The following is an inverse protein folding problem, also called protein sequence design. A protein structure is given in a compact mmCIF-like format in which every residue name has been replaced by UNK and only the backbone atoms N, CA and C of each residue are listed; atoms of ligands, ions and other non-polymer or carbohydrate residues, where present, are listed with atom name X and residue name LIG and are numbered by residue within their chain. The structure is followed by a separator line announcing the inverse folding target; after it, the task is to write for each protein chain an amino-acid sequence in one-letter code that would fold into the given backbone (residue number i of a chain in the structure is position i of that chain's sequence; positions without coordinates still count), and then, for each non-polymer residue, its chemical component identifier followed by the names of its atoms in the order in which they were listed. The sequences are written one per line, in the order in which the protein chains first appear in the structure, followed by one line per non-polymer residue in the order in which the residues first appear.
data_IF_102512902776
#
_entry.id   IF_102512902776
#
_cell.length_a   1.000
_cell.length_b   1.000
_cell.length_c   1.000
_cell.angle_alpha   90.00
_cell.angle_beta   90.00
_cell.angle_gamma   90.00
#
_symmetry.space_group_name_H-M   'P 1'
#
loop_
_entity.id
_entity.type
_entity.pdbx_description
1 polymer ?
#
# COMPACT_ATOMS: atom_id res chain seq x y z
N UNK A 1 21.84 -61.60 54.90
CA UNK A 1 20.56 -60.93 55.66
C UNK A 1 21.05 -59.38 56.36
N UNK A 2 20.71 -58.69 55.24
CA UNK A 2 20.07 -58.17 54.45
C UNK A 2 20.42 -56.66 53.43
N UNK A 3 20.58 -57.14 52.19
CA UNK A 3 20.97 -55.55 51.19
C UNK A 3 20.10 -54.61 50.98
N UNK A 4 20.13 -53.33 51.96
CA UNK A 4 19.55 -52.30 51.57
C UNK A 4 19.65 -51.30 50.58
N UNK A 5 18.74 -51.79 49.36
CA UNK A 5 19.10 -50.81 48.20
C UNK A 5 17.92 -49.55 48.56
N UNK A 6 18.15 -48.43 48.69
CA UNK A 6 18.13 -47.29 48.98
C UNK A 6 17.81 -46.66 47.36
N UNK A 7 16.65 -47.00 47.12
CA UNK A 7 15.96 -46.22 45.50
C UNK A 7 16.15 -44.82 45.82
N UNK A 8 16.70 -44.25 44.55
CA UNK A 8 16.55 -42.92 44.66
C UNK A 8 15.33 -42.14 43.45
N UNK A 9 14.15 -41.76 44.39
CA UNK A 9 13.46 -41.24 43.48
C UNK A 9 13.41 -40.07 42.73
N UNK A 10 14.14 -39.99 41.48
CA UNK A 10 14.30 -38.68 40.63
C UNK A 10 12.42 -38.42 39.93
N UNK A 11 11.98 -37.17 41.16
CA UNK A 11 10.94 -36.61 40.63
C UNK A 11 11.56 -35.68 39.59
N UNK A 12 11.00 -36.18 38.46
CA UNK A 12 10.87 -35.41 36.78
C UNK A 12 10.00 -34.11 37.14
N UNK A 13 9.94 -33.20 37.44
CA UNK A 13 8.88 -31.83 37.36
C UNK A 13 9.27 -31.89 35.87
N UNK A 14 7.32 -32.45 35.07
CA UNK A 14 6.85 -31.68 34.16
C UNK A 14 6.96 -30.39 33.76
N UNK A 15 7.18 -29.46 33.72
CA UNK A 15 7.56 -28.27 33.31
C UNK A 15 6.18 -28.24 32.30
N UNK A 16 4.69 -28.37 32.54
CA UNK A 16 3.95 -27.84 32.09
C UNK A 16 4.05 -26.38 32.13
N UNK A 17 4.30 -26.40 30.30
CA UNK A 17 4.52 -24.94 29.73
C UNK A 17 3.47 -24.15 30.18
N UNK A 18 3.06 -23.16 30.57
CA UNK A 18 2.30 -22.37 31.48
C UNK A 18 1.89 -21.31 29.96
N UNK A 19 1.80 -21.58 28.96
CA UNK A 19 1.10 -20.75 27.71
C UNK A 19 -0.25 -21.03 27.50
N UNK A 20 -1.21 -20.70 27.81
CA UNK A 20 -2.24 -20.77 26.87
C UNK A 20 -1.98 -20.66 25.34
N UNK A 21 -2.61 -21.88 25.01
CA UNK A 21 -2.21 -21.65 23.44
C UNK A 21 -3.50 -20.59 22.89
N UNK A 22 -3.24 -19.55 22.61
CA UNK A 22 -3.40 -18.59 21.73
C UNK A 22 -4.81 -18.92 20.54
N UNK A 23 -5.92 -18.84 20.95
CA UNK A 23 -7.30 -19.01 19.71
C UNK A 23 -7.35 -18.41 18.38
N UNK A 24 -7.49 -18.96 17.66
CA UNK A 24 -7.85 -17.85 16.28
C UNK A 24 -8.52 -16.76 16.51
N UNK A 25 -9.64 -16.74 16.44
CA UNK A 25 -10.27 -15.40 17.41
C UNK A 25 -9.32 -13.78 17.74
N UNK A 26 -7.86 -14.70 18.67
CA UNK A 26 -6.91 -14.08 19.83
C UNK A 26 -6.04 -13.85 18.45
N UNK A 27 -5.24 -14.66 17.65
CA UNK A 27 -4.58 -14.46 16.60
C UNK A 27 -5.24 -13.93 16.02
N UNK A 28 -6.09 -13.53 15.02
CA UNK A 28 -6.87 -13.04 13.92
C UNK A 28 -6.98 -11.44 14.23
N UNK A 29 -7.06 -11.27 16.03
CA UNK A 29 -7.73 -9.88 16.45
C UNK A 29 -6.49 -9.28 16.60
N UNK A 30 -5.12 -9.62 17.19
CA UNK A 30 -4.11 -9.45 17.20
C UNK A 30 -3.18 -8.50 16.04
N UNK A 31 -3.58 -9.72 14.44
CA UNK A 31 -3.47 -9.51 13.51
C UNK A 31 -3.72 -8.32 13.00
N UNK A 32 -4.38 -7.56 13.18
CA UNK A 32 -5.21 -6.06 13.38
C UNK A 32 -3.92 -5.13 13.51
N UNK A 33 -3.73 -5.31 14.75
CA UNK A 33 -2.65 -4.08 15.34
C UNK A 33 -1.35 -4.54 15.68
N UNK A 34 -0.77 -5.69 15.17
CA UNK A 34 0.98 -6.59 15.70
C UNK A 34 1.67 -6.79 14.58
N UNK A 35 2.69 -6.89 14.42
CA UNK A 35 3.10 -7.68 13.25
C UNK A 35 3.22 -9.46 13.45
N UNK A 36 3.63 -10.24 12.33
CA UNK A 36 3.82 -11.52 12.45
C UNK A 36 4.49 -12.10 14.16
N UNK A 37 5.63 -10.82 13.92
CA UNK A 37 6.39 -11.56 15.24
C UNK A 37 6.06 -11.39 16.29
N UNK A 38 5.72 -10.01 16.38
CA UNK A 38 5.27 -9.73 17.70
C UNK A 38 3.91 -10.53 18.35
N UNK A 39 3.24 -10.86 17.42
CA UNK A 39 2.36 -12.43 17.60
C UNK A 39 2.59 -13.23 18.02
N UNK A 40 3.97 -14.03 17.64
CA UNK A 40 4.75 -15.26 17.83
C UNK A 40 5.89 -14.97 19.04
N UNK A 41 6.18 -14.01 19.11
CA UNK A 41 6.30 -13.54 20.85
C UNK A 41 5.26 -13.93 22.19
N UNK A 42 3.98 -13.24 21.64
CA UNK A 42 2.98 -13.78 22.42
C UNK A 42 2.02 -14.74 22.36
N UNK A 43 2.26 -15.54 21.52
CA UNK A 43 1.94 -16.80 21.23
C UNK A 43 2.52 -17.88 19.95
N UNK A 44 3.45 -18.25 21.02
CA UNK A 44 4.70 -19.13 19.92
C UNK A 44 4.22 -20.03 19.02
N UNK A 45 2.93 -20.62 19.55
CA UNK A 45 2.40 -21.84 18.55
C UNK A 45 1.61 -21.17 17.59
N UNK A 46 1.36 -19.90 17.69
CA UNK A 46 0.44 -19.37 16.46
C UNK A 46 0.28 -19.88 14.89
N UNK A 47 1.94 -20.01 14.48
CA UNK A 47 2.76 -20.07 13.15
C UNK A 47 1.10 -20.41 12.25
N UNK A 48 0.44 -21.88 12.44
CA UNK A 48 -0.39 -21.91 11.34
C UNK A 48 -1.59 -21.53 11.08
N UNK A 49 -2.08 -20.51 12.62
CA UNK A 49 -3.41 -19.77 12.74
C UNK A 49 -3.10 -18.22 11.82
N UNK A 50 -2.13 -17.86 12.04
CA UNK A 50 -1.53 -16.47 11.06
C UNK A 50 -2.10 -17.05 9.63
N UNK A 51 -1.71 -17.85 9.21
CA UNK A 51 -2.17 -18.14 7.36
C UNK A 51 -3.88 -18.08 7.24
N UNK A 52 -4.91 -18.48 8.16
CA UNK A 52 -5.93 -18.86 8.43
C UNK A 52 -6.52 -17.55 8.50
N UNK A 53 -6.02 -16.39 9.37
CA UNK A 53 -6.40 -15.47 9.14
C UNK A 53 -6.38 -14.49 8.54
N UNK A 54 -5.81 -15.20 7.51
CA UNK A 54 -5.28 -14.09 5.71
C UNK A 54 -6.62 -13.75 5.48
N UNK A 55 -7.12 -12.83 5.33
CA UNK A 55 -7.75 -11.99 4.91
C UNK A 55 -7.65 -11.74 3.31
N UNK A 56 -7.16 -12.25 2.38
CA UNK A 56 -7.32 -11.79 0.64
C UNK A 56 -8.50 -11.76 0.08
N UNK A 57 -8.84 -10.68 -0.73
CA UNK A 57 -9.90 -10.09 -1.10
C UNK A 57 -9.28 -10.55 -2.58
N UNK A 58 -10.78 -11.43 -2.83
CA UNK A 58 -10.95 -12.10 -4.20
C UNK A 58 -10.68 -11.56 -5.26
N UNK A 59 -11.12 -9.97 -5.33
CA UNK A 59 -10.83 -8.74 -6.25
C UNK A 59 -9.86 -9.04 -6.71
N UNK A 60 -9.63 -8.91 -7.95
CA UNK A 60 -8.23 -8.33 -8.58
C UNK A 60 -8.34 -7.21 -9.10
N UNK A 61 -7.82 -6.28 -9.44
CA UNK A 61 -8.00 -4.82 -10.30
C UNK A 61 -7.35 -4.85 -11.56
N UNK A 62 -7.95 -4.61 -12.45
CA UNK A 62 -7.75 -4.80 -13.79
C UNK A 62 -6.77 -3.60 -14.16
N UNK A 63 -5.68 -3.59 -14.82
CA UNK A 63 -4.68 -2.86 -15.47
C UNK A 63 -5.79 -2.32 -16.36
N UNK A 64 -5.10 -0.75 -16.54
CA UNK A 64 -5.81 0.25 -17.62
C UNK A 64 -5.31 -0.29 -19.31
N UNK A 65 -5.48 0.42 -20.15
CA UNK A 65 -4.91 -0.29 -21.08
C UNK A 65 -3.40 1.23 -21.29
N UNK A 66 -2.59 0.56 -22.12
CA UNK A 66 -1.47 1.40 -22.18
C UNK A 66 -1.94 2.74 -22.28
N UNK A 67 -1.23 4.27 -21.97
CA UNK A 67 -1.77 5.49 -21.94
C UNK A 67 -1.60 6.29 -23.39
N UNK A 68 -2.05 6.84 -23.81
CA UNK A 68 -1.55 7.98 -24.41
C UNK A 68 -1.20 9.32 -24.67
N UNK A 69 -0.47 9.76 -23.58
CA UNK A 69 -0.46 11.12 -23.18
C UNK A 69 -0.12 12.24 -24.26
N UNK A 70 -0.96 13.16 -24.26
CA UNK A 70 -0.71 14.59 -25.36
C UNK A 70 -0.74 15.57 -23.43
N UNK A 71 -0.06 16.55 -24.07
CA UNK A 71 -0.01 17.73 -23.49
C UNK A 71 -1.11 18.86 -23.42
N UNK A 72 -1.97 19.39 -23.10
CA UNK A 72 -3.17 20.64 -23.37
C UNK A 72 -1.94 21.92 -23.39
N UNK A 73 -1.01 22.04 -22.87
CA UNK A 73 -0.40 23.39 -22.47
C UNK A 73 -0.99 24.48 -21.36
N UNK A 74 -2.33 23.86 -20.86
CA UNK A 74 -2.93 24.54 -19.76
C UNK A 74 -2.36 24.07 -18.25
N UNK A 75 -1.23 23.29 -18.33
CA UNK A 75 -0.56 22.53 -17.62
C UNK A 75 -1.24 21.48 -16.93
N UNK A 76 -2.14 20.85 -18.27
CA UNK A 76 -2.95 19.24 -17.94
C UNK A 76 -2.40 18.30 -19.35
N UNK A 77 -2.60 17.45 -18.74
CA UNK A 77 -2.22 16.22 -19.80
C UNK A 77 -3.24 15.14 -20.10
N UNK A 78 -3.80 15.08 -21.15
CA UNK A 78 -4.67 14.29 -21.42
C UNK A 78 -4.38 12.77 -21.83
N UNK A 79 -4.79 11.69 -21.34
CA UNK A 79 -4.93 10.69 -21.59
C UNK A 79 -6.06 10.13 -22.31
N UNK A 80 -5.88 9.89 -23.75
CA UNK A 80 -7.13 9.62 -25.06
C UNK A 80 -7.03 8.64 -25.03
N UNK A 81 -6.66 7.55 -23.86
CA UNK A 81 -6.88 5.96 -24.30
C UNK A 81 -7.95 5.70 -23.15
N UNK A 82 -7.20 6.14 -21.91
CA UNK A 82 -8.42 6.08 -21.12
C UNK A 82 -9.45 6.81 -20.24
N UNK A 83 -9.44 7.67 -21.04
CA UNK A 83 -10.65 9.34 -20.67
C UNK A 83 -10.38 9.63 -19.63
N UNK A 84 -8.90 9.74 -19.14
CA UNK A 84 -8.48 10.48 -18.38
C UNK A 84 -7.72 11.87 -18.69
N UNK A 85 -7.91 13.12 -17.69
CA UNK A 85 -6.80 13.71 -17.44
C UNK A 85 -6.23 14.47 -16.35
N UNK A 86 -4.79 14.65 -16.55
CA UNK A 86 -4.46 14.76 -15.32
C UNK A 86 -3.69 15.95 -14.89
N UNK A 87 -2.93 16.52 -13.98
CA UNK A 87 -2.08 17.65 -13.74
C UNK A 87 -0.71 17.05 -14.37
N UNK A 88 0.14 17.79 -15.05
CA UNK A 88 1.01 17.62 -14.94
C UNK A 88 2.17 17.29 -14.16
N UNK A 89 1.85 18.35 -13.04
CA UNK A 89 3.03 18.15 -11.81
C UNK A 89 2.06 18.08 -10.84
N UNK A 90 2.65 16.78 -10.13
CA UNK A 90 2.10 16.46 -8.55
C UNK A 90 1.84 17.46 -7.99
N UNK A 91 0.65 17.41 -6.94
CA UNK A 91 1.20 18.48 -5.79
C UNK A 91 1.91 18.17 -4.59
N UNK A 92 2.92 19.16 -4.64
CA UNK A 92 4.16 18.74 -3.75
C UNK A 92 4.70 19.93 -2.42
N UNK A 93 3.53 21.07 -2.40
CA UNK A 93 3.76 21.65 -1.72
C UNK A 93 3.78 21.32 -0.59
N UNK A 94 3.06 20.49 0.21
CA UNK A 94 3.12 19.18 1.96
C UNK A 94 2.87 18.08 1.60
N UNK A 95 2.93 17.61 2.66
CA UNK A 95 2.70 16.28 2.93
C UNK A 95 1.43 15.87 3.16
N UNK A 96 0.55 15.06 3.34
CA UNK A 96 -0.84 14.83 3.15
C UNK A 96 -1.30 13.50 3.59
N UNK A 97 -2.12 13.26 4.84
CA UNK A 97 -3.09 11.96 4.93
C UNK A 97 -3.74 11.94 3.92
N UNK A 98 -4.05 10.74 3.36
CA UNK A 98 -5.43 10.34 2.08
C UNK A 98 -6.74 11.06 2.50
N UNK A 99 -7.18 11.18 3.37
CA UNK A 99 -8.60 12.28 3.54
C UNK A 99 -8.05 13.45 3.17
N UNK A 100 -7.11 14.18 3.37
CA UNK A 100 -6.66 15.49 3.24
C UNK A 100 -6.16 15.88 2.12
N UNK A 101 -5.76 14.64 1.32
CA UNK A 101 -5.75 14.60 -0.35
C UNK A 101 -7.08 14.54 -0.93
N UNK A 102 -8.06 13.52 -0.41
CA UNK A 102 -9.30 13.68 -1.12
C UNK A 102 -9.72 15.16 -0.83
N UNK A 103 -10.17 15.44 0.25
CA UNK A 103 -10.39 16.86 0.63
C UNK A 103 -9.75 18.07 0.04
N UNK A 104 -8.58 18.01 -0.39
CA UNK A 104 -7.96 18.80 -1.37
C UNK A 104 -8.54 18.30 -3.01
N UNK A 105 -8.82 17.78 -3.33
CA UNK A 105 -9.00 17.36 -4.56
C UNK A 105 -10.31 17.81 -4.66
N UNK A 106 -11.27 17.33 -3.81
CA UNK A 106 -12.82 18.07 -3.83
C UNK A 106 -12.66 19.53 -4.27
N UNK A 107 -11.99 20.16 -3.43
CA UNK A 107 -12.39 21.72 -3.55
C UNK A 107 -10.86 22.39 -4.65
N UNK A 108 -9.95 21.55 -5.39
CA UNK A 108 -9.28 22.18 -6.56
C UNK A 108 -9.94 22.49 -7.45
N UNK A 109 -9.38 23.85 -7.83
CA UNK A 109 -9.68 24.43 -8.71
C UNK A 109 -8.22 24.93 -9.68
N UNK A 110 -8.01 23.69 -10.42
CA UNK A 110 -6.40 23.84 -11.45
C UNK A 110 -6.48 23.79 -12.92
N UNK A 111 -6.18 24.92 -13.46
CA UNK A 111 -6.27 25.37 -14.61
C UNK A 111 -7.52 25.52 -15.15
N UNK A 112 -8.13 26.19 -14.63
CA UNK A 112 -9.53 26.72 -14.53
C UNK A 112 -10.84 25.17 -14.77
N UNK A 113 -10.67 24.38 -13.82
CA UNK A 113 -11.31 23.19 -14.05
C UNK A 113 -11.43 22.35 -12.50
N UNK A 114 -12.59 22.33 -12.23
CA UNK A 114 -13.20 21.15 -11.40
C UNK A 114 -13.12 20.17 -11.65
N UNK A 115 -13.64 18.87 -9.96
CA UNK A 115 -13.88 17.46 -10.46
C UNK A 115 -12.52 16.60 -10.28
N UNK A 116 -11.40 17.28 -9.75
CA UNK A 116 -10.49 16.41 -9.60
C UNK A 116 -10.53 15.39 -8.26
N UNK A 117 -9.83 14.18 -8.60
CA UNK A 117 -9.74 13.52 -7.67
C UNK A 117 -8.77 12.39 -7.32
N UNK A 118 -8.33 12.27 -6.31
CA UNK A 118 -7.08 11.01 -6.27
C UNK A 118 -7.25 9.96 -7.28
N UNK A 119 -6.34 9.12 -7.89
CA UNK A 119 -6.29 8.17 -9.04
C UNK A 119 -6.22 7.41 -8.48
N UNK A 120 -6.97 6.21 -8.72
CA UNK A 120 -7.34 4.84 -8.18
C UNK A 120 -5.90 4.27 -9.04
N UNK A 121 -5.41 3.12 -7.86
CA UNK A 121 -4.13 2.48 -8.12
C UNK A 121 -4.10 2.16 -9.36
N UNK A 122 -5.11 1.42 -10.20
CA UNK A 122 -4.43 1.13 -12.19
C UNK A 122 -4.42 2.60 -12.85
N UNK A 123 -4.96 3.87 -12.34
CA UNK A 123 -5.24 5.24 -12.93
C UNK A 123 -3.63 5.34 -12.92
N UNK A 124 -3.02 5.55 -11.49
CA UNK A 124 -1.69 6.10 -11.25
C UNK A 124 -0.61 4.77 -11.83
N UNK A 125 -1.00 4.10 -11.94
CA UNK A 125 0.22 3.02 -12.40
C UNK A 125 0.16 3.47 -13.84
N UNK A 126 -0.68 3.90 -14.62
CA UNK A 126 -0.47 4.03 -16.01
C UNK A 126 0.47 5.35 -16.19
N UNK A 127 0.79 6.10 -15.21
CA UNK A 127 1.98 7.02 -15.23
C UNK A 127 3.32 6.45 -15.37
N UNK A 128 3.41 5.67 -14.76
CA UNK A 128 4.72 5.19 -14.61
C UNK A 128 5.43 4.18 -16.00
N UNK A 129 6.48 4.87 -15.71
CA UNK A 129 7.58 4.17 -17.51
C UNK A 129 8.36 3.02 -17.36
N UNK A 130 8.77 2.64 -18.49
CA UNK A 130 9.42 1.30 -18.82
C UNK A 130 11.08 1.19 -17.71
N UNK A 131 11.34 2.63 -17.99
CA UNK A 131 12.89 2.72 -17.79
C UNK A 131 12.64 4.54 -16.74
N UNK A 132 13.80 4.49 -15.98
CA UNK A 132 14.35 5.03 -15.01
C UNK A 132 15.18 6.74 -15.67
N UNK A 133 13.97 7.34 -16.08
CA UNK A 133 14.63 8.45 -17.31
C UNK A 133 14.62 10.04 -16.62
N UNK A 134 14.63 10.61 -17.31
CA UNK A 134 14.59 12.39 -16.81
C UNK A 134 12.95 12.99 -17.09
N UNK A 135 12.46 13.29 -16.24
CA UNK A 135 10.97 13.65 -16.24
C UNK A 135 10.67 15.54 -16.51
N UNK A 136 9.82 16.01 -16.34
CA UNK A 136 9.57 17.27 -16.75
C UNK A 136 10.41 18.41 -15.97
N UNK A 137 10.32 17.57 -14.29
CA UNK A 137 11.48 18.71 -13.85
C UNK A 137 12.86 18.69 -13.75
N UNK A 138 13.56 17.83 -14.78
CA UNK A 138 14.97 16.88 -14.93
C UNK A 138 15.47 16.36 -13.86
N UNK A 139 14.67 15.45 -13.21
CA UNK A 139 14.94 14.66 -12.42
C UNK A 139 14.61 13.24 -12.78
N UNK A 140 15.81 12.08 -12.81
CA UNK A 140 15.66 11.04 -12.91
C UNK A 140 14.49 10.41 -11.83
N UNK A 141 13.24 9.37 -12.39
CA UNK A 141 12.28 8.74 -11.80
C UNK A 141 11.79 7.71 -13.08
N UNK A 142 10.77 7.08 -12.14
CA UNK A 142 10.18 5.81 -13.02
C UNK A 142 8.53 6.48 -13.90
N UNK A 143 8.71 7.72 -13.90
CA UNK A 143 7.37 8.61 -14.51
C UNK A 143 7.26 8.37 -15.88
N UNK A 144 6.77 8.66 -16.40
CA UNK A 144 6.58 8.95 -17.91
C UNK A 144 7.26 10.50 -18.50
N UNK A 145 7.91 10.86 -19.02
CA UNK A 145 8.88 12.00 -18.96
C UNK A 145 8.22 13.34 -19.19
N UNK A 146 7.06 12.83 -20.30
CA UNK A 146 5.96 14.60 -19.73
C UNK A 146 5.57 15.38 -18.54
N UNK A 147 5.46 14.45 -17.39
CA UNK A 147 4.69 14.58 -16.27
C UNK A 147 6.13 14.92 -15.45
N UNK A 148 5.61 15.97 -14.02
CA UNK A 148 6.77 17.01 -13.57
C UNK A 148 6.64 15.88 -12.01
N UNK A 149 7.01 14.84 -11.45
CA UNK A 149 7.16 13.84 -9.75
C UNK A 149 7.80 14.69 -9.05
N UNK A 150 9.01 15.65 -9.29
CA UNK A 150 10.05 16.23 -8.40
C UNK A 150 10.83 15.56 -8.58
N UNK A 151 11.49 14.64 -7.32
CA UNK A 151 12.60 13.60 -7.49
C UNK A 151 11.93 12.01 -7.55
N UNK A 152 10.96 11.95 -7.79
CA UNK A 152 10.71 10.40 -7.44
C UNK A 152 9.69 10.66 -6.34
N UNK A 153 9.09 10.67 -6.17
CA UNK A 153 8.20 10.67 -4.91
C UNK A 153 7.16 9.80 -4.89
N UNK A 154 6.34 9.77 -3.42
CA UNK A 154 5.36 8.85 -3.02
C UNK A 154 3.91 9.59 -3.23
N UNK A 155 3.60 8.91 -4.09
CA UNK A 155 1.94 9.75 -3.95
C UNK A 155 0.51 8.54 -3.65
N UNK A 156 -0.01 9.25 -3.21
CA UNK A 156 -1.36 8.51 -2.57
C UNK A 156 -2.22 7.99 -3.84
N UNK A 157 -3.19 6.88 -3.43
CA UNK A 157 -4.22 6.61 -4.60
C UNK A 157 -5.72 6.17 -3.37
N UNK A 158 -6.49 5.96 -4.57
CA UNK A 158 -7.89 5.90 -3.37
C UNK A 158 -8.39 4.55 -3.75
N UNK A 159 -7.11 3.93 -3.70
CA UNK A 159 -7.47 2.28 -3.68
C UNK A 159 -6.78 1.73 -2.40
N UNK A 160 -7.76 1.32 -1.23
CA UNK A 160 -8.05 0.43 -0.19
C UNK A 160 -7.25 -1.03 0.25
N UNK A 161 -6.78 -1.06 1.34
CA UNK A 161 -6.53 -2.67 1.30
C UNK A 161 -7.91 -3.68 1.01
N UNK A 162 -8.77 -3.06 1.68
CA UNK A 162 -10.12 -3.74 1.90
C UNK A 162 -10.67 -3.83 -0.03
N UNK A 163 -10.69 -2.96 -0.87
CA UNK A 163 -10.46 -2.83 -2.37
C UNK A 163 -9.73 -3.69 -2.98
N UNK A 164 -8.68 -3.81 -2.65
CA UNK A 164 -7.66 -5.01 -2.78
C UNK A 164 -6.46 -5.67 -1.67
N UNK A 165 -6.51 -6.45 -1.53
CA UNK A 165 -5.65 -7.02 -0.73
C UNK A 165 -3.92 -7.15 -1.33
N UNK A 166 -3.93 -7.36 -2.25
CA UNK A 166 -3.01 -8.71 -2.88
C UNK A 166 -2.81 -7.35 -4.25
N UNK A 167 -1.43 -7.16 -4.68
CA UNK A 167 -1.02 -6.01 -5.49
C UNK A 167 0.36 -6.69 -5.76
N UNK A 168 0.48 -7.05 -7.39
CA UNK A 168 2.19 -7.32 -7.58
C UNK A 168 2.54 -5.82 -8.38
N UNK A 169 3.78 -5.59 -7.80
CA UNK A 169 4.39 -4.83 -8.89
C UNK A 169 6.04 -5.20 -9.68
N UNK A 170 6.83 -4.62 -10.05
CA UNK A 170 7.86 -5.21 -10.87
C UNK A 170 8.92 -6.16 -10.16
N UNK A 171 8.60 -6.02 -8.61
CA UNK A 171 9.49 -6.43 -7.97
C UNK A 171 9.26 -7.86 -7.32
N UNK A 172 7.60 -7.98 -6.71
CA UNK A 172 7.08 -8.82 -5.97
C UNK A 172 5.94 -8.63 -5.30
N UNK A 173 5.06 -9.32 -5.15
CA UNK A 173 3.53 -9.74 -4.84
C UNK A 173 3.91 -8.95 -2.94
N UNK A 174 2.48 -7.99 -3.04
CA UNK A 174 2.68 -7.59 -2.05
C UNK A 174 1.25 -7.73 -1.45
N UNK A 175 1.40 -7.77 0.42
CA UNK A 175 0.13 -7.52 1.25
C UNK A 175 -0.36 -6.43 1.80
N UNK A 176 -1.46 -6.28 1.92
CA UNK A 176 -1.69 -5.48 2.81
C UNK A 176 -3.32 -6.16 3.49
N UNK A 177 -3.24 -5.97 4.81
CA UNK A 177 -4.82 -6.79 5.62
C UNK A 177 -5.16 -5.49 6.16
N UNK A 178 -4.75 -4.33 5.81
CA UNK A 178 -5.60 -3.31 6.98
C UNK A 178 -7.13 -2.64 7.11
N UNK A 179 -7.67 -3.44 5.87
CA UNK A 179 -9.06 -2.78 4.85
C UNK A 179 -8.90 -1.76 4.90
N UNK A 180 -10.03 -0.74 5.09
CA UNK A 180 -9.92 0.38 5.03
C UNK A 180 -8.92 1.60 5.54
N UNK A 181 -8.24 0.65 6.46
CA UNK A 181 -7.26 1.80 7.46
C UNK A 181 -5.79 1.72 6.34
N UNK A 182 -5.94 1.04 5.41
CA UNK A 182 -4.65 1.12 4.80
C UNK A 182 -4.88 1.71 3.14
N UNK A 183 -4.15 2.03 2.55
CA UNK A 183 -4.20 2.39 1.18
C UNK A 183 -2.88 2.07 0.08
N UNK A 184 -3.09 1.94 -0.96
CA UNK A 184 -1.81 1.64 -1.81
C UNK A 184 -1.53 3.09 -2.55
N UNK A 185 0.06 3.38 -2.44
CA UNK A 185 1.07 4.16 -3.35
C UNK A 185 1.73 4.02 -3.97
N UNK A 186 2.08 4.86 -4.53
CA UNK A 186 3.02 4.66 -5.99
C UNK A 186 4.59 5.71 -5.40
N UNK A 187 5.29 4.95 -5.69
CA UNK A 187 6.83 5.58 -5.48
C UNK A 187 7.65 5.73 -6.46
N UNK A 188 7.41 6.23 -7.36
CA UNK A 188 8.32 6.97 -9.12
C UNK A 188 9.60 6.78 -8.58
N UNK A 189 10.67 7.06 -7.65
CA UNK A 189 12.07 7.21 -8.20
C UNK A 189 12.37 6.10 -8.16
N UNK A 190 11.80 4.46 -7.46
CA UNK A 190 12.32 3.15 -7.72
C UNK A 190 10.85 3.05 -8.42
N UNK A 191 10.00 3.10 -8.97
CA UNK A 191 8.71 2.33 -9.73
C UNK A 191 8.15 1.66 -9.04
N UNK A 192 7.89 1.27 -7.45
CA UNK A 192 7.37 0.47 -6.67
C UNK A 192 6.17 1.26 -6.00
N UNK A 193 4.78 -0.12 -5.75
CA UNK A 193 3.67 0.07 -5.20
C UNK A 193 3.72 0.17 -3.28
N UNK A 194 3.55 0.45 -2.85
CA UNK A 194 3.85 0.14 -1.02
C UNK A 194 2.32 0.55 -0.74
N UNK A 195 1.80 0.17 0.67
CA UNK A 195 0.49 0.53 1.05
C UNK A 195 1.04 1.36 2.60
N UNK A 196 0.35 2.39 3.14
CA UNK A 196 0.10 2.70 4.80
C UNK A 196 -1.14 3.05 4.79
N UNK A 197 -1.29 3.36 6.45
CA UNK A 197 -2.06 3.71 6.85
C UNK A 197 -2.48 5.25 6.82
N UNK A 198 -3.99 5.17 5.98
CA UNK A 198 -4.56 6.05 5.77
C UNK A 198 -4.67 7.78 6.29
N UNK A 199 -4.40 7.44 7.64
CA UNK A 199 -4.04 8.58 8.65
C UNK A 199 -2.54 9.00 8.54
N UNK A 200 -1.84 8.31 7.70
CA UNK A 200 -0.27 9.08 8.00
C UNK A 200 0.13 9.95 7.14
N UNK A 201 0.70 11.21 7.39
CA UNK A 201 0.64 12.28 6.92
C UNK A 201 2.07 12.49 5.85
N UNK A 202 2.66 11.45 4.97
CA UNK A 202 3.88 11.15 4.73
C UNK A 202 4.10 11.73 3.26
N UNK A 203 3.10 11.50 2.50
CA UNK A 203 2.72 11.38 0.79
C UNK A 203 2.30 12.59 0.27
N UNK A 204 2.86 12.34 -1.25
CA UNK A 204 2.40 13.77 -2.01
C UNK A 204 0.94 13.26 -2.49
N UNK A 205 0.46 14.06 -3.77
CA UNK A 205 -1.10 13.68 -3.86
C UNK A 205 -0.69 14.17 -5.60
N UNK A 206 -1.09 13.64 -6.75
CA UNK A 206 -1.53 13.82 -8.06
C UNK A 206 -2.84 13.35 -8.03
N UNK A 207 -3.80 14.68 -9.04
CA UNK A 207 -5.33 14.78 -9.25
C UNK A 207 -5.14 14.27 -11.24
N UNK A 208 -6.41 13.65 -11.01
CA UNK A 208 -6.61 13.02 -12.07
C UNK A 208 -8.38 13.70 -12.55
N UNK A 209 -9.03 13.70 -13.14
CA UNK A 209 -10.00 13.84 -13.56
C UNK A 209 -10.82 13.04 -14.81
N UNK A 210 -11.96 12.46 -15.37
CA UNK A 210 -12.14 12.49 -16.58
C UNK A 210 -12.08 13.30 -17.14
N UNK A 211 -11.68 13.04 -18.55
CA UNK A 211 -11.68 13.98 -19.86
C UNK A 211 -13.18 13.88 -20.15
N UNK A 212 -13.81 15.06 -20.53
CA UNK A 212 -14.84 15.11 -21.28
C UNK A 212 -14.71 14.89 -23.05
#
# INVERSE_FOLDING_TARGET
MRILAIGLIIWLSMASSVWADCTKEEVCSMMKTMGHFDILDKCPNAAPLLGECKKVSETRLEDLATPKFVESGDGTVKDTVNHLEWLKAGIRDQKYSLKEAEDLALTAEQSGKTGWRVPTLPELKTLLYNERVANASGQKAWVNPIFDDGRGHYYWTSTTCEKVSVVEDRYQKKLCQQGEQGAWLIHFNIGAIFWHHTTAKNYYVWLVRNSE
#
